data_IF_776750269049
#
_entry.id   IF_776750269049
#
_cell.length_a   1.000
_cell.length_b   1.000
_cell.length_c   1.000
_cell.angle_alpha   90.00
_cell.angle_beta   90.00
_cell.angle_gamma   90.00
#
_symmetry.space_group_name_H-M   'P 1'
#
loop_
_entity.id
_entity.type
_entity.pdbx_description
1 polymer ?
#
# COMPACT_ATOMS: atom_id res chain seq x y z
N UNK A 1 -0.74 -22.50 -18.79
CA UNK A 1 -1.28 -22.77 -17.63
C UNK A 1 -2.12 -24.52 -17.63
N UNK A 2 -1.54 -25.19 -16.89
CA UNK A 2 -1.89 -26.59 -17.46
C UNK A 2 -3.49 -26.67 -16.93
N UNK A 3 -4.08 -27.45 -17.40
CA UNK A 3 -5.61 -27.60 -17.05
C UNK A 3 -5.37 -28.04 -15.88
N UNK A 4 -4.97 -28.68 -15.00
CA UNK A 4 -4.61 -28.86 -13.15
C UNK A 4 -4.45 -27.71 -12.05
N UNK A 5 -4.20 -26.71 -12.94
CA UNK A 5 -4.05 -25.23 -12.36
C UNK A 5 -5.26 -24.23 -12.77
N UNK A 6 -5.44 -24.55 -13.77
CA UNK A 6 -7.13 -23.62 -14.50
C UNK A 6 -7.63 -24.31 -12.95
N UNK A 7 -8.39 -25.76 -13.51
CA UNK A 7 -9.09 -26.10 -12.51
C UNK A 7 -9.14 -25.51 -10.80
N UNK A 8 -7.68 -25.68 -10.17
CA UNK A 8 -7.70 -25.31 -8.85
C UNK A 8 -7.70 -23.84 -8.72
N UNK A 9 -7.78 -23.02 -9.54
CA UNK A 9 -7.69 -21.60 -9.76
C UNK A 9 -9.23 -21.15 -9.39
N UNK A 10 -9.76 -21.98 -10.22
CA UNK A 10 -11.61 -21.98 -10.47
C UNK A 10 -12.36 -22.61 -9.01
N UNK A 11 -12.10 -23.30 -8.78
CA UNK A 11 -12.28 -24.20 -7.58
C UNK A 11 -12.12 -23.02 -6.20
N UNK A 12 -10.72 -22.60 -5.96
CA UNK A 12 -10.90 -21.38 -5.01
C UNK A 12 -11.39 -20.68 -4.93
N UNK A 13 -11.32 -19.55 -6.36
CA UNK A 13 -11.97 -18.45 -6.81
C UNK A 13 -13.77 -18.67 -6.54
N UNK A 14 -14.29 -20.05 -7.16
CA UNK A 14 -16.16 -20.04 -6.61
C UNK A 14 -15.68 -19.99 -4.68
N UNK A 15 -14.78 -20.86 -4.25
CA UNK A 15 -14.83 -20.89 -2.46
C UNK A 15 -14.90 -19.40 -2.29
N UNK A 16 -14.11 -18.62 -2.61
CA UNK A 16 -13.76 -17.17 -2.25
C UNK A 16 -14.85 -16.35 -2.32
N UNK A 17 -15.90 -16.47 -3.87
CA UNK A 17 -17.22 -15.87 -3.78
C UNK A 17 -18.10 -16.43 -2.53
N UNK A 18 -18.48 -17.54 -2.37
CA UNK A 18 -18.95 -18.35 -1.15
C UNK A 18 -18.68 -17.39 -0.19
N UNK A 19 -17.11 -17.63 0.20
CA UNK A 19 -17.09 -16.71 1.30
C UNK A 19 -17.50 -15.35 1.53
N UNK A 20 -17.14 -14.82 0.56
CA UNK A 20 -17.60 -13.37 0.35
C UNK A 20 -19.39 -13.25 0.07
N UNK A 21 -20.18 -14.26 -0.35
CA UNK A 21 -21.46 -13.99 0.18
C UNK A 21 -21.83 -14.16 1.61
N UNK A 22 -21.11 -15.00 2.30
CA UNK A 22 -21.52 -15.51 3.81
C UNK A 22 -21.16 -13.82 4.47
N UNK A 23 -20.25 -13.40 4.08
CA UNK A 23 -19.57 -12.10 4.77
C UNK A 23 -20.24 -10.86 4.88
N UNK A 24 -20.85 -10.68 3.09
CA UNK A 24 -22.19 -9.54 2.88
C UNK A 24 -23.19 -10.06 4.05
N UNK A 25 -23.99 -11.20 3.75
CA UNK A 25 -25.46 -11.55 4.74
C UNK A 25 -24.84 -11.21 5.96
N UNK A 26 -23.82 -11.99 6.75
CA UNK A 26 -23.35 -11.41 8.17
C UNK A 26 -23.34 -10.01 8.40
N UNK A 27 -23.11 -9.17 7.79
CA UNK A 27 -22.86 -7.69 7.33
C UNK A 27 -24.35 -7.02 8.24
N UNK A 28 -24.94 -7.55 6.62
CA UNK A 28 -26.83 -7.34 6.83
C UNK A 28 -27.63 -7.62 8.12
N UNK A 29 -26.63 -8.66 8.68
CA UNK A 29 -27.41 -9.37 9.92
C UNK A 29 -26.71 -8.49 11.24
N UNK A 30 -26.19 -7.68 11.14
CA UNK A 30 -24.98 -7.23 12.44
C UNK A 30 -25.84 -6.05 12.54
N UNK A 31 -27.06 -5.68 11.80
CA UNK A 31 -27.76 -4.55 11.38
C UNK A 31 -26.96 -3.18 11.89
N UNK A 32 -25.60 -3.08 11.24
CA UNK A 32 -24.72 -1.74 11.72
C UNK A 32 -24.76 -1.15 10.18
N UNK A 33 -24.85 -1.90 9.23
CA UNK A 33 -24.39 -1.75 7.72
C UNK A 33 -24.14 -2.59 7.24
N UNK A 34 -23.57 -2.35 5.81
CA UNK A 34 -22.97 -3.74 5.06
C UNK A 34 -21.64 -2.72 4.39
N UNK A 35 -21.00 -3.24 3.67
CA UNK A 35 -20.10 -2.83 2.83
C UNK A 35 -20.31 -1.84 1.97
N UNK A 36 -19.39 -0.52 1.23
CA UNK A 36 -19.85 0.49 0.59
C UNK A 36 -20.10 0.09 -0.66
N UNK A 37 -19.93 -1.30 -1.56
CA UNK A 37 -20.55 -1.61 -2.63
C UNK A 37 -21.85 -2.34 -2.96
N UNK A 38 -22.28 -3.52 -1.22
CA UNK A 38 -23.39 -4.00 -0.80
C UNK A 38 -24.56 -3.40 -0.72
N UNK A 39 -23.73 -1.29 -0.24
CA UNK A 39 -24.95 -0.83 0.43
C UNK A 39 -26.36 -0.15 -0.35
N UNK A 40 -25.95 -0.81 -1.67
CA UNK A 40 -27.33 0.06 -2.86
C UNK A 40 -27.91 -1.30 -2.81
N UNK A 41 -27.53 -2.17 -3.21
CA UNK A 41 -28.50 -3.31 -3.30
C UNK A 41 -29.27 -3.83 -1.79
N UNK A 42 -28.61 -3.53 -1.04
CA UNK A 42 -29.06 -3.84 0.48
C UNK A 42 -30.57 -3.34 0.85
N UNK A 43 -30.12 -1.59 0.52
CA UNK A 43 -31.20 -0.42 0.52
C UNK A 43 -32.43 -0.53 -0.48
N UNK A 44 -32.30 -1.23 -1.22
CA UNK A 44 -33.05 -1.65 -2.65
C UNK A 44 -33.97 -2.70 -1.96
N UNK A 45 -33.59 -3.66 -1.40
CA UNK A 45 -33.92 -5.21 -1.21
C UNK A 45 -34.70 -4.69 -0.17
N UNK A 46 -34.45 -4.06 0.82
CA UNK A 46 -35.38 -3.31 2.11
C UNK A 46 -36.83 -2.80 1.98
N UNK A 47 -36.89 -1.90 0.79
CA UNK A 47 -38.08 -1.16 0.27
C UNK A 47 -38.92 -1.71 -1.44
N UNK A 48 -38.13 -2.65 -1.96
CA UNK A 48 -38.80 -3.48 -3.28
C UNK A 48 -38.61 -4.71 -3.24
N UNK A 49 -39.67 -5.48 -3.90
CA UNK A 49 -39.63 -6.85 -3.93
C UNK A 49 -38.67 -7.47 -3.98
N UNK A 50 -37.35 -6.79 -4.91
CA UNK A 50 -36.66 -8.39 -5.07
C UNK A 50 -35.36 -7.94 -3.88
N UNK A 51 -34.62 -9.49 -4.20
CA UNK A 51 -33.76 -10.05 -2.98
C UNK A 51 -32.01 -9.27 -3.32
N UNK A 52 -31.30 -9.12 -1.91
CA UNK A 52 -30.46 -8.70 -2.07
C UNK A 52 -29.33 -8.92 -3.70
N UNK A 53 -29.64 -10.73 -3.65
CA UNK A 53 -29.05 -11.16 -4.47
C UNK A 53 -29.23 -10.79 -6.30
N UNK A 54 -30.69 -10.56 -6.05
CA UNK A 54 -31.16 -9.79 -7.90
C UNK A 54 -30.89 -8.48 -7.91
N UNK A 55 -30.62 -7.60 -6.96
CA UNK A 55 -30.27 -6.00 -6.81
C UNK A 55 -28.30 -6.44 -7.34
N UNK A 56 -27.45 -6.90 -6.30
CA UNK A 56 -26.93 -7.37 -6.79
C UNK A 56 -25.82 -7.91 -7.81
N UNK A 57 -27.18 -8.87 -8.99
CA UNK A 57 -27.19 -9.32 -10.26
C UNK A 57 -27.02 -7.77 -11.32
N UNK A 58 -28.03 -7.31 -10.90
CA UNK A 58 -28.79 -5.98 -11.77
C UNK A 58 -27.44 -4.55 -11.89
N UNK A 59 -27.29 -4.18 -10.63
CA UNK A 59 -25.92 -3.66 -10.20
C UNK A 59 -24.82 -3.97 -10.96
N UNK A 60 -24.28 -5.34 -10.80
CA UNK A 60 -23.25 -6.03 -11.69
C UNK A 60 -23.30 -5.81 -13.16
N UNK A 61 -24.42 -6.06 -13.57
CA UNK A 61 -24.85 -6.01 -14.62
C UNK A 61 -24.34 -4.34 -15.58
N UNK A 62 -25.16 -3.28 -15.00
CA UNK A 62 -24.78 -1.93 -14.82
C UNK A 62 -23.28 -1.41 -15.19
N UNK A 63 -22.56 -2.44 -13.81
CA UNK A 63 -21.07 -1.84 -14.03
C UNK A 63 -20.23 -2.39 -15.50
N UNK A 64 -21.14 -3.62 -15.91
CA UNK A 64 -20.43 -4.17 -17.30
C UNK A 64 -20.94 -3.23 -17.82
N UNK A 65 -21.65 -3.22 -18.44
CA UNK A 65 -22.37 -2.21 -19.39
C UNK A 65 -21.86 -0.77 -19.21
N UNK A 66 -21.69 -0.29 -18.16
CA UNK A 66 -20.36 0.93 -17.96
C UNK A 66 -19.16 0.72 -18.52
N UNK A 67 -18.66 -0.47 -17.94
CA UNK A 67 -16.76 -1.04 -18.42
C UNK A 67 -17.22 -1.11 -20.15
N UNK A 68 -17.91 -1.57 -20.71
CA UNK A 68 -17.90 -2.02 -22.53
C UNK A 68 -18.34 -0.55 -22.80
N UNK A 69 -18.91 0.22 -22.44
CA UNK A 69 -19.38 1.81 -22.72
C UNK A 69 -18.02 2.75 -22.46
N UNK A 70 -17.11 2.47 -21.86
CA UNK A 70 -15.99 3.31 -21.34
C UNK A 70 -14.70 2.77 -22.42
N UNK A 71 -14.32 1.64 -22.50
CA UNK A 71 -13.33 0.31 -22.76
C UNK A 71 -13.42 1.15 -24.32
N UNK A 72 -14.72 0.89 -24.87
CA UNK A 72 -14.77 0.48 -26.17
C UNK A 72 -14.19 -0.71 -26.94
N UNK A 73 -13.12 -0.22 -27.72
CA UNK A 73 -12.19 -0.84 -28.18
C UNK A 73 -11.76 -1.55 -27.79
N UNK A 74 -11.06 -0.91 -26.43
CA UNK A 74 -10.15 -1.84 -25.40
C UNK A 74 -10.78 -2.78 -24.35
N UNK A 75 -11.87 -3.03 -24.65
CA UNK A 75 -12.95 -3.86 -23.78
C UNK A 75 -12.38 -5.85 -23.79
N UNK A 76 -12.18 -6.03 -22.75
CA UNK A 76 -11.23 -7.63 -23.82
C UNK A 76 -12.91 -8.96 -23.33
N UNK A 77 -13.12 -9.35 -24.40
CA UNK A 77 -14.09 -10.73 -24.06
C UNK A 77 -14.19 -11.45 -22.65
N UNK A 78 -12.81 -11.35 -22.41
CA UNK A 78 -12.86 -12.40 -20.84
C UNK A 78 -13.51 -11.92 -19.69
N UNK A 79 -13.77 -10.46 -19.66
CA UNK A 79 -14.80 -9.52 -19.07
C UNK A 79 -15.98 -9.86 -18.98
N UNK A 80 -16.35 -10.10 -20.18
CA UNK A 80 -17.96 -11.19 -20.37
C UNK A 80 -18.42 -12.48 -19.19
N UNK A 81 -17.11 -13.00 -19.04
CA UNK A 81 -17.02 -13.48 -17.94
C UNK A 81 -17.84 -13.47 -16.36
N UNK A 82 -17.67 -12.05 -15.81
CA UNK A 82 -17.97 -11.28 -15.26
C UNK A 82 -19.59 -11.62 -14.95
N UNK A 83 -20.05 -11.91 -16.02
CA UNK A 83 -21.96 -11.66 -15.95
C UNK A 83 -22.15 -13.25 -15.52
N UNK A 84 -21.68 -14.23 -16.07
CA UNK A 84 -21.71 -15.47 -15.07
C UNK A 84 -21.34 -15.88 -13.52
N UNK A 85 -20.03 -14.87 -13.14
CA UNK A 85 -19.57 -14.36 -11.38
C UNK A 85 -20.82 -13.88 -10.77
N UNK A 86 -21.32 -13.17 -11.43
CA UNK A 86 -22.52 -11.81 -10.70
C UNK A 86 -23.03 -13.01 -10.69
N UNK A 87 -23.94 -13.59 -11.72
CA UNK A 87 -24.83 -14.78 -11.48
C UNK A 87 -24.60 -15.57 -9.99
N UNK A 88 -23.70 -16.60 -10.29
CA UNK A 88 -23.51 -17.22 -9.07
C UNK A 88 -22.75 -16.59 -7.66
N UNK A 89 -22.31 -15.00 -7.67
CA UNK A 89 -22.12 -14.40 -6.63
C UNK A 89 -23.53 -14.31 -6.14
N UNK A 90 -24.81 -13.70 -6.70
CA UNK A 90 -25.79 -13.44 -6.46
C UNK A 90 -26.57 -14.72 -5.56
N UNK A 91 -26.68 -15.50 -6.58
CA UNK A 91 -27.45 -16.83 -6.10
C UNK A 91 -26.42 -17.20 -4.44
N UNK A 92 -25.37 -17.46 -4.32
CA UNK A 92 -25.13 -17.50 -3.20
C UNK A 92 -25.20 -16.61 -2.00
N UNK A 93 -25.57 -15.39 -2.29
CA UNK A 93 -25.86 -14.40 -1.21
C UNK A 93 -27.36 -14.55 -1.10
N UNK A 94 -28.37 -15.15 -2.23
CA UNK A 94 -29.46 -15.34 -1.63
C UNK A 94 -29.33 -16.58 -0.87
N UNK A 95 -28.74 -17.96 -1.44
CA UNK A 95 -28.97 -18.91 -0.64
C UNK A 95 -28.43 -18.84 0.66
N UNK A 96 -26.87 -18.04 1.02
CA UNK A 96 -26.85 -17.43 2.40
C UNK A 96 -27.58 -16.71 3.26
N UNK A 97 -28.37 -16.14 2.48
CA UNK A 97 -28.78 -14.85 3.45
C UNK A 97 -30.32 -15.87 3.82
N UNK A 98 -30.93 -16.90 3.18
CA UNK A 98 -31.35 -18.35 4.22
C UNK A 98 -30.85 -18.91 4.55
N UNK A 99 -30.23 -19.57 4.67
CA UNK A 99 -29.22 -20.21 5.46
C UNK A 99 -28.57 -19.75 6.84
N UNK A 100 -28.78 -18.42 6.57
CA UNK A 100 -28.25 -17.07 8.08
C UNK A 100 -29.40 -17.06 8.77
N UNK A 101 -30.36 -17.28 8.30
CA UNK A 101 -32.09 -17.30 8.79
C UNK A 101 -32.18 -16.85 10.44
N UNK A 102 -31.41 -17.68 11.40
CA UNK A 102 -31.41 -17.89 12.30
C UNK A 102 -30.47 -16.87 13.26
N UNK A 103 -29.87 -16.44 12.65
CA UNK A 103 -28.69 -15.44 12.73
C UNK A 103 -29.31 -13.85 13.45
N UNK A 104 -29.30 -13.38 14.41
CA UNK A 104 -30.14 -12.45 15.11
C UNK A 104 -29.41 -11.67 16.19
N UNK A 105 -28.89 -10.37 16.09
CA UNK A 105 -28.44 -10.28 17.31
C UNK A 105 -28.92 -8.85 18.32
N UNK A 106 -29.61 -8.54 18.77
CA UNK A 106 -30.20 -7.69 19.52
C UNK A 106 -29.19 -6.54 20.70
N UNK A 107 -28.55 -7.24 21.89
CA UNK A 107 -27.31 -6.46 21.67
C UNK A 107 -26.04 -5.55 21.22
N UNK A 108 -25.82 -4.28 21.19
CA UNK A 108 -24.81 -3.98 20.59
C UNK A 108 -23.40 -4.51 20.28
N UNK A 109 -22.78 -4.24 21.42
CA UNK A 109 -21.69 -5.32 21.51
C UNK A 109 -21.64 -6.91 20.86
N UNK A 110 -23.19 -7.79 20.48
CA UNK A 110 -22.83 -8.92 19.76
C UNK A 110 -23.21 -8.30 18.50
N UNK A 111 -23.94 -7.25 18.31
CA UNK A 111 -23.78 -6.34 16.73
C UNK A 111 -22.66 -6.01 16.37
N UNK A 112 -21.64 -5.85 17.23
CA UNK A 112 -19.99 -5.55 16.53
C UNK A 112 -19.64 -6.47 16.27
N UNK A 113 -19.21 -7.27 17.83
CA UNK A 113 -18.53 -8.77 17.00
C UNK A 113 -18.97 -9.37 15.77
N UNK A 114 -20.24 -9.47 15.64
CA UNK A 114 -20.90 -10.04 14.26
C UNK A 114 -20.18 -9.95 13.49
N UNK A 115 -20.40 -8.11 13.17
CA UNK A 115 -19.77 -6.87 11.99
C UNK A 115 -18.27 -7.33 11.67
N UNK A 116 -17.44 -7.83 13.25
CA UNK A 116 -16.16 -7.77 12.89
C UNK A 116 -16.13 -9.48 12.56
N UNK A 117 -16.30 -10.20 12.39
CA UNK A 117 -16.22 -11.58 12.21
C UNK A 117 -16.86 -11.83 10.66
N UNK A 118 -17.51 -10.31 10.21
CA UNK A 118 -18.35 -9.90 9.02
C UNK A 118 -16.98 -9.75 8.22
N UNK A 119 -16.36 -8.86 8.46
CA UNK A 119 -15.65 -8.16 7.69
C UNK A 119 -14.22 -9.29 7.52
N UNK A 120 -13.83 -10.02 8.52
CA UNK A 120 -12.88 -10.99 8.16
C UNK A 120 -13.15 -11.73 7.25
N UNK A 121 -14.36 -12.60 7.43
CA UNK A 121 -14.79 -13.46 6.64
C UNK A 121 -14.87 -13.19 4.61
N UNK A 122 -15.38 -11.69 4.98
CA UNK A 122 -15.68 -10.90 3.65
C UNK A 122 -14.11 -10.53 3.23
N UNK A 123 -13.07 -9.84 3.68
CA UNK A 123 -11.84 -9.72 3.68
C UNK A 123 -11.07 -11.35 3.29
N UNK A 124 -11.32 -12.42 3.63
CA UNK A 124 -11.04 -13.76 3.30
C UNK A 124 -10.84 -14.31 2.21
N UNK A 125 -12.61 -14.08 1.58
CA UNK A 125 -13.17 -14.25 0.38
C UNK A 125 -12.70 -13.15 -0.84
N UNK A 126 -12.57 -12.19 -0.60
CA UNK A 126 -11.99 -11.50 -1.45
C UNK A 126 -10.63 -11.37 -2.03
N UNK A 127 -9.58 -12.04 -0.74
CA UNK A 127 -8.47 -12.23 -1.23
C UNK A 127 -8.16 -14.08 -1.59
N UNK A 128 -9.01 -14.57 -1.73
CA UNK A 128 -8.93 -15.66 -2.04
C UNK A 128 -9.22 -15.72 -3.84
N UNK A 129 -9.98 -14.67 -3.80
CA UNK A 129 -10.97 -14.29 -5.32
C UNK A 129 -9.49 -13.38 -6.30
N UNK A 130 -9.02 -12.78 -5.73
CA UNK A 130 -7.75 -11.76 -5.89
C UNK A 130 -6.53 -12.76 -6.11
N UNK A 131 -6.34 -13.61 -4.98
CA UNK A 131 -5.41 -14.67 -5.83
C UNK A 131 -5.50 -15.38 -6.53
N UNK A 132 -6.96 -15.62 -6.82
CA UNK A 132 -7.25 -16.89 -7.84
C UNK A 132 -6.77 -16.19 -9.73
N UNK A 133 -6.86 -15.15 -9.49
CA UNK A 133 -6.61 -13.86 -10.76
C UNK A 133 -7.66 -14.79 -12.11
N UNK A 134 -9.04 -15.12 -12.00
CA UNK A 134 -9.65 -15.21 -13.10
C UNK A 134 -9.78 -14.37 -13.40
N UNK A 135 -11.16 -13.63 -12.97
CA UNK A 135 -11.35 -12.54 -13.55
C UNK A 135 -11.87 -11.31 -12.04
N UNK A 136 -12.01 -10.28 -12.82
CA UNK A 136 -12.18 -9.33 -11.64
C UNK A 136 -13.53 -8.91 -11.21
N UNK A 137 -13.81 -8.51 -10.65
CA UNK A 137 -15.58 -8.48 -10.08
C UNK A 137 -15.97 -7.21 -10.57
N UNK A 138 -16.82 -7.15 -11.31
CA UNK A 138 -17.86 -5.65 -12.22
C UNK A 138 -17.39 -4.37 -11.12
N UNK A 139 -17.39 -4.40 -9.96
CA UNK A 139 -17.51 -3.30 -9.36
C UNK A 139 -15.41 -2.45 -9.33
N UNK A 140 -15.05 -3.50 -9.09
CA UNK A 140 -13.13 -3.25 -9.27
C UNK A 140 -13.08 -3.60 -10.75
N UNK A 141 -14.06 -3.72 -11.27
CA UNK A 141 -14.09 -4.03 -13.28
C UNK A 141 -14.15 -2.17 -13.42
N UNK A 142 -14.98 -1.59 -13.15
CA UNK A 142 -15.29 -0.23 -13.13
C UNK A 142 -14.24 0.72 -12.64
N UNK A 143 -13.38 0.60 -11.79
CA UNK A 143 -12.58 1.47 -11.63
C UNK A 143 -11.32 1.23 -11.81
N UNK A 144 -10.96 0.30 -12.67
CA UNK A 144 -9.95 0.03 -13.51
C UNK A 144 -10.07 0.06 -15.00
N UNK A 145 -11.45 0.13 -15.36
CA UNK A 145 -11.88 1.19 -16.64
C UNK A 145 -11.30 2.29 -16.48
N UNK A 146 -12.01 2.61 -15.58
CA UNK A 146 -11.70 4.56 -15.45
C UNK A 146 -10.37 4.59 -15.16
N UNK A 147 -9.95 3.70 -14.42
CA UNK A 147 -8.28 4.24 -14.35
C UNK A 147 -7.57 4.24 -15.45
N UNK A 148 -7.50 2.99 -16.57
CA UNK A 148 -7.06 2.95 -17.91
C UNK A 148 -7.31 4.32 -18.76
N UNK A 149 -8.77 4.81 -18.47
CA UNK A 149 -9.54 5.65 -19.65
C UNK A 149 -8.44 7.28 -18.89
N UNK A 150 -8.58 7.59 -17.83
CA UNK A 150 -8.25 8.65 -17.48
C UNK A 150 -6.42 8.92 -17.12
N UNK A 151 -6.29 7.75 -16.40
CA UNK A 151 -4.60 7.54 -16.37
C UNK A 151 -4.35 7.95 -14.84
N UNK A 152 -5.60 8.10 -14.12
CA UNK A 152 -5.94 8.50 -12.64
C UNK A 152 -5.77 7.29 -11.95
N UNK A 153 -4.68 7.40 -10.19
CA UNK A 153 -4.38 6.28 -9.91
C UNK A 153 -5.56 5.39 -9.69
N UNK A 154 -5.69 4.20 -9.47
CA UNK A 154 -6.80 3.17 -9.15
C UNK A 154 -6.97 3.34 -7.54
N UNK A 155 -6.11 3.39 -6.59
CA UNK A 155 -6.49 3.48 -4.99
C UNK A 155 -7.13 4.86 -4.70
N UNK A 156 -7.19 6.11 -5.58
CA UNK A 156 -7.77 7.49 -5.48
C UNK A 156 -9.13 6.91 -6.67
N UNK A 157 -9.97 6.10 -7.39
CA UNK A 157 -10.26 5.86 -7.56
C UNK A 157 -11.31 4.86 -7.23
N UNK A 158 -11.08 3.94 -6.87
CA UNK A 158 -11.67 2.87 -5.73
C UNK A 158 -12.28 3.99 -4.64
N UNK A 159 -11.33 4.69 -4.28
CA UNK A 159 -12.53 5.54 -2.78
C UNK A 159 -13.48 6.29 -2.95
N UNK A 160 -13.26 7.06 -4.61
CA UNK A 160 -14.30 7.65 -5.18
C UNK A 160 -15.29 7.32 -5.09
N UNK A 161 -15.14 5.87 -5.90
CA UNK A 161 -16.33 5.35 -6.33
C UNK A 161 -16.37 4.45 -5.17
N UNK A 162 -16.26 4.20 -4.00
CA UNK A 162 -16.91 3.43 -2.93
C UNK A 162 -18.17 4.64 -2.09
N UNK A 163 -17.25 6.06 -2.45
CA UNK A 163 -17.66 7.01 -1.67
C UNK A 163 -19.38 7.60 -2.28
N UNK A 164 -19.17 7.27 -3.62
CA UNK A 164 -20.15 7.24 -4.78
C UNK A 164 -20.98 6.28 -4.41
N UNK A 165 -21.68 5.38 -4.33
CA UNK A 165 -22.02 4.01 -4.17
C UNK A 165 -22.70 4.54 -2.79
N UNK A 166 -22.12 4.69 -1.82
CA UNK A 166 -22.22 5.18 -0.27
C UNK A 166 -23.58 6.42 -0.20
N UNK A 167 -23.01 7.53 -1.13
CA UNK A 167 -23.98 8.31 -1.39
C UNK A 167 -25.01 8.31 -2.13
N UNK A 168 -25.11 7.15 -2.99
CA UNK A 168 -26.15 6.63 -3.59
C UNK A 168 -27.50 5.72 -2.84
N UNK A 169 -26.75 4.83 -2.27
CA UNK A 169 -27.56 4.22 -1.19
C UNK A 169 -28.14 5.03 0.27
N UNK A 170 -27.36 6.49 0.58
CA UNK A 170 -28.09 7.29 1.22
C UNK A 170 -29.59 7.55 0.27
N UNK A 171 -29.44 8.09 -0.84
CA UNK A 171 -30.36 8.67 -1.70
C UNK A 171 -31.63 7.77 -1.70
N UNK A 172 -31.02 7.00 -2.12
CA UNK A 172 -32.54 5.89 -2.16
C UNK A 172 -33.09 5.01 -0.57
N UNK A 173 -31.99 5.65 0.24
CA UNK A 173 -33.05 4.88 1.60
C UNK A 173 -33.92 6.02 2.07
N UNK A 174 -33.39 7.55 1.54
CA UNK A 174 -33.82 8.64 2.24
C UNK A 174 -34.93 8.41 1.19
N UNK A 175 -35.28 8.19 -0.22
CA UNK A 175 -36.35 8.20 -0.95
C UNK A 175 -37.28 7.71 -0.81
N UNK A 176 -36.83 5.99 -0.26
CA UNK A 176 -37.89 4.89 0.17
C UNK A 176 -38.75 4.85 1.37
N UNK A 177 -37.83 5.29 2.34
CA UNK A 177 -38.46 5.18 3.71
C UNK A 177 -38.77 6.48 4.48
N UNK A 178 -37.52 7.48 3.75
CA UNK A 178 -38.00 8.80 4.63
C UNK A 178 -36.95 8.95 5.68
N UNK A 179 -36.26 8.26 6.02
CA UNK A 179 -35.10 7.48 7.09
C UNK A 179 -33.82 6.81 6.60
N UNK A 180 -32.88 7.08 7.30
CA UNK A 180 -32.04 6.06 7.35
C UNK A 180 -32.18 4.43 7.51
N UNK A 181 -32.47 3.94 6.97
CA UNK A 181 -32.48 1.86 6.57
C UNK A 181 -31.10 1.65 5.78
N UNK A 182 -30.71 0.36 6.50
CA UNK A 182 -29.58 0.02 5.99
C UNK A 182 -28.59 0.38 5.61
N UNK A 183 -28.12 1.87 6.02
CA UNK A 183 -26.94 2.29 6.18
C UNK A 183 -26.58 3.14 7.54
N UNK A 184 -25.40 2.43 8.05
CA UNK A 184 -25.15 2.65 9.42
C UNK A 184 -23.16 2.98 9.84
N UNK A 185 -23.03 3.35 10.94
CA UNK A 185 -21.66 3.12 11.05
C UNK A 185 -20.79 2.20 10.92
N UNK A 186 -21.14 0.76 10.40
CA UNK A 186 -20.74 0.13 9.76
C UNK A 186 -20.29 0.00 8.57
N UNK A 187 -20.82 0.74 8.05
CA UNK A 187 -20.34 1.12 6.40
C UNK A 187 -19.31 1.60 6.60
N UNK A 188 -18.91 2.92 7.30
CA UNK A 188 -18.04 3.75 7.49
C UNK A 188 -16.80 2.99 7.58
N UNK A 189 -17.14 1.79 8.72
CA UNK A 189 -16.14 1.05 9.52
C UNK A 189 -15.13 -0.34 8.51
N UNK A 190 -16.50 -0.61 7.84
CA UNK A 190 -16.66 -1.77 6.46
C UNK A 190 -15.26 -1.13 5.42
N UNK A 191 -15.66 -0.11 5.16
CA UNK A 191 -14.54 0.75 4.09
C UNK A 191 -13.06 1.42 4.10
N UNK A 192 -13.15 1.11 5.65
CA UNK A 192 -11.91 1.15 6.57
C UNK A 192 -10.96 -0.30 6.75
N UNK A 193 -11.77 -0.90 7.12
CA UNK A 193 -11.27 -2.56 7.75
C UNK A 193 -11.02 -3.10 6.62
N UNK A 194 -12.05 -3.64 6.32
CA UNK A 194 -11.96 -4.90 4.82
C UNK A 194 -10.76 -4.50 4.09
N UNK A 195 -10.72 -3.66 3.44
CA UNK A 195 -9.42 -3.28 2.55
C UNK A 195 -7.79 -3.57 3.30
N UNK A 196 -8.12 -3.38 4.60
CA UNK A 196 -6.48 -3.13 5.59
C UNK A 196 -6.66 -4.86 6.23
N UNK A 197 -7.85 -5.65 6.41
CA UNK A 197 -7.83 -7.17 6.30
C UNK A 197 -7.65 -7.79 4.75
N UNK A 198 -7.82 -7.61 3.77
CA UNK A 198 -7.49 -8.23 2.60
C UNK A 198 -5.82 -8.00 2.69
N UNK A 199 -5.16 -6.91 2.54
CA UNK A 199 -4.02 -6.37 2.02
C UNK A 199 -2.90 -7.20 3.32
N UNK A 200 -3.98 -7.61 4.57
CA UNK A 200 -2.97 -7.98 5.67
C UNK A 200 -2.96 -9.64 5.46
N UNK A 201 -4.33 -10.23 4.88
CA UNK A 201 -4.44 -11.54 4.51
C UNK A 201 -3.42 -12.04 3.39
N UNK A 202 -3.67 -11.53 2.42
CA UNK A 202 -2.78 -11.58 0.54
C UNK A 202 -1.60 -11.60 1.41
N UNK A 203 -1.29 -10.27 2.41
CA UNK A 203 0.78 -10.60 2.70
C UNK A 203 0.56 -12.43 2.83
N UNK A 204 -0.14 -12.83 4.19
CA UNK A 204 -0.16 -13.85 3.99
C UNK A 204 -0.26 -14.98 3.21
N UNK A 205 -1.34 -15.10 2.54
CA UNK A 205 -1.74 -15.71 1.45
C UNK A 205 -0.58 -15.56 0.25
N UNK A 206 -0.03 -14.79 0.03
CA UNK A 206 0.97 -14.86 -0.82
C UNK A 206 1.96 -16.24 -0.86
N UNK A 207 1.98 -17.23 -0.12
CA UNK A 207 2.54 -18.37 0.20
C UNK A 207 1.53 -19.42 -1.17
N UNK A 208 0.67 -19.35 -1.17
CA UNK A 208 -0.44 -19.86 -1.75
C UNK A 208 -0.05 -20.01 -3.54
N UNK A 209 0.21 -18.95 -3.83
CA UNK A 209 0.92 -18.57 -5.51
C UNK A 209 2.02 -19.84 -5.54
N UNK A 210 2.79 -19.73 -4.87
CA UNK A 210 3.48 -21.05 -5.08
C UNK A 210 2.92 -22.32 -5.13
N UNK A 211 1.82 -22.67 -4.08
CA UNK A 211 0.85 -23.77 -4.48
C UNK A 211 0.07 -23.75 -5.75
N UNK A 212 -0.36 -22.66 -6.53
CA UNK A 212 -0.58 -23.09 -7.91
C UNK A 212 0.07 -22.88 -8.98
N UNK A 213 1.09 -22.48 -8.79
CA UNK A 213 2.35 -22.43 -9.34
C UNK A 213 3.06 -23.43 -9.92
N UNK A 214 3.12 -24.43 -8.82
CA UNK A 214 3.24 -25.54 -8.76
C UNK A 214 4.95 -25.89 -8.91
N UNK A 215 5.42 -25.54 -8.34
CA UNK A 215 6.77 -26.14 -8.47
C UNK A 215 7.92 -25.50 -9.33
N UNK A 216 7.50 -24.58 -10.03
CA UNK A 216 8.51 -23.92 -10.77
C UNK A 216 9.44 -23.60 -10.18
N UNK A 217 10.65 -24.70 -10.07
CA UNK A 217 11.99 -24.68 -9.57
C UNK A 217 12.64 -23.23 -9.65
N UNK A 218 12.32 -22.51 -8.74
CA UNK A 218 13.22 -21.19 -8.22
C UNK A 218 14.92 -21.45 -8.22
N UNK A 219 15.19 -21.67 -9.71
CA UNK A 219 17.14 -21.37 -9.98
C UNK A 219 16.88 -20.77 -9.33
N UNK A 220 17.69 -21.32 -7.52
CA UNK A 220 18.52 -20.48 -6.29
C UNK A 220 19.56 -19.82 -7.13
N UNK A 221 19.35 -18.50 -7.45
CA UNK A 221 20.89 -18.00 -7.69
C UNK A 221 21.60 -17.67 -6.76
N UNK A 222 21.78 -18.52 -6.04
CA UNK A 222 22.32 -18.21 -4.54
C UNK A 222 23.57 -19.12 -4.27
N UNK A 223 23.90 -20.23 -5.62
CA UNK A 223 24.90 -20.77 -5.26
C UNK A 223 25.91 -20.58 -6.34
N UNK A 224 26.38 -19.76 -6.99
CA UNK A 224 27.52 -19.26 -7.59
C UNK A 224 27.87 -17.75 -6.48
N UNK A 225 29.26 -18.15 -6.07
CA UNK A 225 30.55 -17.87 -5.32
C UNK A 225 29.81 -18.15 -3.65
N UNK A 226 30.37 -19.57 -3.75
CA UNK A 226 30.88 -19.59 -2.39
C UNK A 226 32.21 -20.28 -2.24
N UNK A 227 33.45 -19.00 -1.74
CA UNK A 227 34.55 -19.51 -1.47
C UNK A 227 35.50 -18.09 -1.99
N UNK A 228 35.23 -17.02 -1.01
CA UNK A 228 36.23 -15.86 -1.17
C UNK A 228 35.82 -15.38 0.17
N UNK A 229 36.58 -15.07 0.94
CA UNK A 229 36.12 -14.14 2.19
C UNK A 229 35.97 -13.01 1.75
N UNK A 230 33.97 -12.51 2.07
CA UNK A 230 33.34 -11.35 1.85
C UNK A 230 33.66 -9.97 2.17
N UNK A 231 34.33 -9.74 1.60
CA UNK A 231 34.71 -8.34 1.39
C UNK A 231 33.61 -7.53 1.12
N UNK A 232 32.57 -6.77 2.17
CA UNK A 232 31.50 -6.36 2.02
C UNK A 232 32.02 -4.82 2.02
N UNK A 233 31.68 -4.20 1.15
CA UNK A 233 31.94 -2.82 0.05
C UNK A 233 31.86 -1.81 1.66
N UNK A 234 32.10 -0.56 2.41
CA UNK A 234 31.40 0.08 3.19
C UNK A 234 30.35 0.97 2.70
N UNK A 235 29.62 1.16 3.02
CA UNK A 235 27.91 1.58 3.28
C UNK A 235 27.97 2.44 3.68
N UNK A 236 27.87 3.81 4.16
CA UNK A 236 27.39 4.89 5.10
C UNK A 236 25.82 4.96 4.44
N UNK A 237 25.34 5.14 5.51
CA UNK A 237 23.28 5.24 4.94
C UNK A 237 23.70 6.84 6.37
N UNK A 238 22.94 7.77 5.35
CA UNK A 238 22.48 8.90 6.45
C UNK A 238 21.40 9.27 6.13
N UNK A 239 20.96 9.26 7.30
CA UNK A 239 19.40 9.57 8.00
C UNK A 239 19.18 11.07 8.27
N UNK A 240 18.42 12.23 8.41
CA UNK A 240 18.60 13.61 9.10
C UNK A 240 17.18 14.17 8.57
N UNK A 241 17.35 14.84 9.51
CA UNK A 241 16.22 16.18 9.93
C UNK A 241 16.65 17.47 8.70
N UNK A 242 15.42 17.84 8.61
CA UNK A 242 15.75 18.69 7.46
C UNK A 242 16.26 20.81 8.15
N UNK A 243 17.15 20.96 7.49
CA UNK A 243 18.17 21.99 8.02
C UNK A 243 18.96 21.76 8.84
N UNK A 244 19.58 20.44 9.10
CA UNK A 244 20.57 20.07 9.87
C UNK A 244 21.81 19.99 9.40
N UNK A 245 22.03 19.93 8.01
CA UNK A 245 23.09 19.99 7.26
C UNK A 245 23.55 18.41 7.05
N UNK A 246 22.74 17.87 7.31
CA UNK A 246 23.20 16.06 6.96
C UNK A 246 23.78 16.06 5.05
N UNK A 247 23.21 16.65 4.41
CA UNK A 247 23.68 16.59 2.69
C UNK A 247 25.01 16.94 2.79
N UNK A 248 25.38 17.91 3.63
CA UNK A 248 26.56 18.41 3.12
C UNK A 248 27.70 17.70 3.61
N UNK A 249 27.39 17.51 4.73
CA UNK A 249 27.90 16.36 5.89
C UNK A 249 28.27 15.02 4.96
N UNK A 250 27.27 14.14 4.47
CA UNK A 250 27.33 12.83 3.76
C UNK A 250 28.43 13.13 2.41
N UNK A 251 28.27 14.22 1.51
CA UNK A 251 28.72 14.52 0.24
C UNK A 251 30.51 14.84 0.61
N UNK A 252 30.83 15.46 2.40
CA UNK A 252 32.27 15.73 2.33
C UNK A 252 32.52 14.34 3.15
N UNK A 253 31.91 13.38 3.85
CA UNK A 253 32.85 12.21 4.12
C UNK A 253 32.95 11.17 2.48
N UNK A 254 31.98 11.74 1.88
CA UNK A 254 32.35 10.86 0.34
C UNK A 254 33.44 11.18 0.23
N UNK A 255 33.69 12.28 -0.38
CA UNK A 255 35.21 13.02 -1.17
C UNK A 255 36.24 12.77 -0.11
N UNK A 256 36.12 12.76 0.56
CA UNK A 256 37.39 12.28 2.31
C UNK A 256 37.85 11.13 2.06
N UNK A 257 36.93 10.23 1.73
CA UNK A 257 37.12 8.77 2.04
C UNK A 257 37.37 8.32 0.23
N UNK A 258 36.81 8.89 -0.69
CA UNK A 258 36.82 8.88 -2.30
C UNK A 258 36.21 7.32 -2.82
N UNK A 259 34.95 7.50 -2.10
CA UNK A 259 33.83 6.82 -2.16
C UNK A 259 32.57 7.78 -2.95
N UNK A 260 31.76 6.91 -3.68
CA UNK A 260 30.66 7.84 -4.11
C UNK A 260 29.24 8.32 -3.26
N UNK A 261 29.12 9.38 -3.90
CA UNK A 261 27.58 10.22 -3.00
C UNK A 261 26.64 9.87 -4.18
N UNK A 262 25.73 9.05 -2.75
CA UNK A 262 24.28 8.73 -3.67
C UNK A 262 22.83 9.35 -2.66
N UNK A 263 22.27 10.63 -4.01
CA UNK A 263 21.28 11.19 -3.02
C UNK A 263 19.97 10.90 -3.42
N UNK A 264 19.05 11.53 -3.57
CA UNK A 264 17.65 11.25 -4.63
C UNK A 264 17.66 11.43 -5.83
N UNK A 265 18.87 11.90 -6.87
CA UNK A 265 19.47 11.04 -7.82
C UNK A 265 19.19 9.51 -8.36
N UNK A 266 19.56 8.86 -7.03
CA UNK A 266 19.45 7.29 -7.51
C UNK A 266 18.06 6.97 -8.15
N UNK A 267 17.04 7.36 -7.74
CA UNK A 267 15.99 7.86 -8.50
C UNK A 267 15.27 7.38 -9.51
N UNK A 268 16.47 8.59 -9.56
CA UNK A 268 16.26 8.58 -11.65
C UNK A 268 16.66 7.48 -12.81
N UNK A 269 17.74 6.52 -12.43
CA UNK A 269 18.15 5.38 -12.65
C UNK A 269 17.15 3.87 -12.47
N UNK A 270 16.59 3.86 -11.03
CA UNK A 270 15.26 3.39 -10.88
C UNK A 270 13.90 3.58 -11.77
N UNK A 271 13.86 4.73 -12.04
CA UNK A 271 12.77 5.14 -12.75
C UNK A 271 12.66 4.26 -14.44
N UNK A 272 13.82 4.85 -15.00
CA UNK A 272 14.00 3.66 -16.47
C UNK A 272 13.51 2.54 -16.24
N UNK A 273 13.41 1.67 -15.14
CA UNK A 273 13.37 -0.08 -15.40
C UNK A 273 11.56 0.08 -14.87
N UNK A 274 10.58 1.18 -14.60
CA UNK A 274 9.46 1.15 -13.66
C UNK A 274 8.32 1.69 -14.93
N UNK A 275 8.60 2.48 -16.41
CA UNK A 275 7.73 2.59 -17.23
C UNK A 275 7.24 4.21 -16.47
N UNK A 276 7.30 4.55 -15.28
CA UNK A 276 6.55 5.68 -14.65
C UNK A 276 7.64 6.68 -15.14
N UNK A 277 6.82 8.17 -15.53
CA UNK A 277 7.22 9.37 -15.57
C UNK A 277 7.84 9.72 -14.98
N UNK A 278 9.13 10.39 -15.24
CA UNK A 278 9.96 11.10 -14.44
C UNK A 278 9.55 12.16 -13.65
N UNK A 279 8.66 12.76 -14.11
CA UNK A 279 7.71 13.84 -13.33
C UNK A 279 6.86 13.43 -12.12
N UNK A 280 6.67 12.05 -12.60
CA UNK A 280 5.43 11.65 -11.49
C UNK A 280 6.05 11.42 -10.04
N UNK A 281 7.40 10.50 -10.34
CA UNK A 281 8.37 10.10 -9.32
C UNK A 281 8.98 11.54 -8.84
N UNK A 282 9.38 12.65 -9.56
CA UNK A 282 9.67 13.96 -9.02
C UNK A 282 9.03 14.56 -8.17
N UNK A 283 7.72 14.32 -8.42
CA UNK A 283 6.29 14.80 -7.68
C UNK A 283 6.12 14.23 -6.40
N UNK A 284 6.34 12.57 -6.23
CA UNK A 284 5.60 12.15 -5.34
C UNK A 284 6.94 11.15 -4.74
N UNK A 285 7.98 11.49 -4.92
CA UNK A 285 9.52 11.18 -3.90
C UNK A 285 9.00 11.82 -2.55
N UNK A 286 9.28 10.87 -1.88
CA UNK A 286 9.05 11.11 -0.20
C UNK A 286 8.01 12.15 0.54
N UNK A 287 6.77 12.22 -0.64
CA UNK A 287 5.09 12.59 -0.45
C UNK A 287 4.67 11.39 -0.44
N UNK A 288 4.07 11.29 0.84
CA UNK A 288 2.91 10.20 1.13
C UNK A 288 2.04 11.22 2.25
N UNK A 289 0.95 10.83 1.49
CA UNK A 289 -0.64 11.63 1.75
C UNK A 289 -0.26 11.04 3.72
N UNK A 290 -1.12 11.53 4.43
CA UNK A 290 -1.00 11.57 5.89
C UNK A 290 -1.25 9.93 5.87
N UNK A 291 -0.64 9.05 6.96
CA UNK A 291 -0.92 8.00 6.92
C UNK A 291 -2.54 7.39 6.62
N UNK A 292 -3.17 8.02 7.34
CA UNK A 292 -4.83 7.53 7.51
C UNK A 292 -4.99 7.21 5.84
N UNK A 293 -4.81 8.39 5.19
CA UNK A 293 -5.46 8.56 3.56
C UNK A 293 -4.30 7.69 2.76
N UNK A 294 -3.16 7.45 3.29
CA UNK A 294 -2.10 6.43 2.40
C UNK A 294 -2.82 5.43 2.53
N UNK A 295 -3.02 4.94 3.88
CA UNK A 295 -3.42 3.61 4.40
C UNK A 295 -5.15 3.24 3.47
N UNK A 296 -6.15 4.26 3.24
CA UNK A 296 -7.18 4.44 2.88
C UNK A 296 -6.94 4.22 1.19
N UNK A 297 -5.65 4.27 0.47
CA UNK A 297 -5.68 4.65 -1.07
C UNK A 297 -4.98 3.46 -1.41
N UNK A 298 -3.72 3.26 -0.77
CA UNK A 298 -3.23 1.79 -0.49
C UNK A 298 -3.96 0.50 -0.29
N UNK A 299 -5.55 0.76 0.20
CA UNK A 299 -6.27 -0.54 0.45
C UNK A 299 -6.91 -0.54 -0.46
N UNK A 300 -7.24 0.32 -1.50
CA UNK A 300 -7.67 -0.03 -2.50
C UNK A 300 -7.30 -1.06 -3.84
N UNK A 301 -5.68 -0.71 -3.61
CA UNK A 301 -4.96 -1.43 -4.65
C UNK A 301 -5.05 -3.04 -4.04
N UNK A 302 -4.97 -3.47 -2.97
CA UNK A 302 -5.35 -5.17 -2.30
C UNK A 302 -6.48 -5.63 -2.90
N UNK A 303 -7.11 -5.01 -3.61
CA UNK A 303 -8.39 -5.58 -4.07
C UNK A 303 -7.74 -5.62 -5.90
N UNK A 304 -6.63 -5.67 -6.13
CA UNK A 304 -6.54 -5.85 -7.42
C UNK A 304 -5.21 -6.51 -7.67
N UNK A 305 -4.58 -7.94 -8.12
CA UNK A 305 -3.47 -8.28 -8.58
C UNK A 305 -2.75 -7.55 -9.43
N UNK A 306 -3.16 -6.88 -10.88
CA UNK A 306 -2.70 -5.60 -11.84
C UNK A 306 -2.83 -4.64 -11.81
N UNK A 307 -3.47 -4.00 -10.58
CA UNK A 307 -2.75 -2.67 -10.42
C UNK A 307 -2.46 -2.79 -8.78
N UNK A 308 -0.36 -2.44 -9.50
CA UNK A 308 0.36 -2.07 -8.44
C UNK A 308 0.35 -0.66 -7.65
N UNK A 309 0.08 -0.42 -6.13
CA UNK A 309 0.34 0.83 -5.54
C UNK A 309 2.03 1.34 -5.93
N UNK A 310 1.34 2.65 -6.87
CA UNK A 310 2.71 3.50 -7.25
C UNK A 310 3.86 3.53 -6.58
N UNK A 311 3.60 3.76 -5.03
CA UNK A 311 4.49 4.47 -4.31
C UNK A 311 5.38 3.18 -3.74
N UNK A 312 4.67 2.14 -3.56
CA UNK A 312 5.24 0.89 -3.06
C UNK A 312 6.27 0.31 -4.64
N UNK A 313 5.61 0.40 -5.61
CA UNK A 313 6.54 0.50 -6.76
C UNK A 313 7.84 1.10 -6.80
N UNK A 314 7.82 2.33 -6.69
CA UNK A 314 8.59 3.19 -6.33
C UNK A 314 9.84 2.71 -5.29
N UNK A 315 9.29 2.49 -3.93
CA UNK A 315 10.31 1.72 -3.04
C UNK A 315 10.90 0.29 -3.47
N UNK A 316 9.74 -0.50 -3.94
CA UNK A 316 10.93 -1.91 -4.52
C UNK A 316 11.92 -1.42 -5.40
N UNK A 317 11.52 -0.20 -6.49
CA UNK A 317 12.70 -0.29 -7.21
C UNK A 317 13.89 0.29 -6.61
N UNK A 318 13.50 1.48 -5.76
CA UNK A 318 14.84 2.05 -4.84
C UNK A 318 15.58 1.18 -4.05
N UNK A 319 14.78 0.10 -3.54
CA UNK A 319 15.42 -1.15 -2.57
C UNK A 319 16.61 -1.74 -3.42
N UNK A 320 16.02 -1.99 -4.19
CA UNK A 320 16.49 -2.88 -5.31
C UNK A 320 17.95 -2.35 -5.71
N UNK A 321 18.10 -1.05 -5.83
CA UNK A 321 18.93 -0.20 -6.44
C UNK A 321 19.84 -0.05 -5.14
N UNK A 322 19.69 0.43 -4.16
CA UNK A 322 20.06 0.63 -2.78
C UNK A 322 21.00 -0.62 -2.76
N UNK A 323 20.25 -2.41 -2.45
CA UNK A 323 20.76 -3.52 -2.47
C UNK A 323 22.19 -3.62 -3.68
N UNK A 324 22.08 -3.61 -4.71
CA UNK A 324 22.92 -3.50 -5.95
C UNK A 324 23.74 -2.80 -5.43
N UNK A 325 23.92 -1.42 -5.40
CA UNK A 325 24.85 -0.29 -4.84
C UNK A 325 25.88 -1.40 -3.78
N UNK A 326 25.17 -1.35 -2.68
CA UNK A 326 25.55 -1.82 -1.54
C UNK A 326 26.48 -3.35 -1.50
N UNK A 327 26.49 -4.11 -2.93
CA UNK A 327 26.77 -5.03 -3.13
C UNK A 327 27.83 -4.68 -3.95
N UNK A 328 28.31 -3.51 -4.89
CA UNK A 328 29.17 -3.69 -6.35
C UNK A 328 29.90 -2.71 -5.66
N UNK A 329 30.17 -1.54 -4.94
CA UNK A 329 30.51 -0.23 -4.35
C UNK A 329 30.95 0.09 -3.10
N UNK A 330 31.87 0.78 -2.46
CA UNK A 330 31.54 1.51 -0.80
C UNK A 330 30.94 2.71 -1.67
N UNK A 331 30.05 3.52 -0.34
CA UNK A 331 29.22 4.41 -1.17
C UNK A 331 28.91 5.29 0.38
N UNK A 332 28.34 6.11 0.01
CA UNK A 332 27.56 7.15 0.90
C UNK A 332 25.85 7.04 0.63
N UNK A 333 25.05 6.54 1.16
CA UNK A 333 23.57 6.92 0.81
C UNK A 333 22.74 7.73 1.51
N UNK A 334 22.27 8.53 1.07
CA UNK A 334 21.23 9.47 1.71
C UNK A 334 20.01 9.37 1.75
N UNK A 335 19.34 9.31 2.76
CA UNK A 335 18.11 8.60 3.05
C UNK A 335 17.26 7.61 2.57
N UNK A 336 15.79 7.78 1.99
CA UNK A 336 15.11 6.36 1.60
C UNK A 336 15.45 4.92 1.90
N UNK A 337 15.10 4.97 3.48
CA UNK A 337 14.74 3.75 4.49
C UNK A 337 16.15 3.21 4.17
N UNK A 338 17.16 3.63 3.82
CA UNK A 338 18.54 2.87 3.43
C UNK A 338 19.08 1.77 4.37
N UNK A 339 18.88 3.07 6.03
CA UNK A 339 19.12 2.34 7.02
C UNK A 339 18.63 0.66 7.39
N UNK A 340 17.10 0.84 7.10
CA UNK A 340 16.48 0.13 7.58
C UNK A 340 16.41 -1.12 6.28
N UNK A 341 16.78 -0.94 5.04
CA UNK A 341 17.00 -1.76 4.14
C UNK A 341 18.67 -2.76 4.13
N UNK A 342 19.52 -2.38 4.54
CA UNK A 342 20.72 -2.50 4.90
C UNK A 342 21.16 -2.78 6.25
N UNK A 343 20.16 -3.03 6.89
CA UNK A 343 20.07 -3.39 8.26
C UNK A 343 21.21 -4.35 8.64
N UNK A 344 20.89 -5.68 8.15
CA UNK A 344 21.32 -6.64 8.05
C UNK A 344 22.63 -7.20 7.37
N UNK A 345 23.06 -6.16 6.54
CA UNK A 345 24.30 -5.69 5.62
C UNK A 345 25.74 -5.75 6.57
N UNK A 346 26.34 -6.23 6.41
CA UNK A 346 28.19 -6.05 7.19
C UNK A 346 28.63 -5.40 7.42
N UNK A 347 28.25 -4.53 6.01
CA UNK A 347 29.45 -3.41 5.47
C UNK A 347 29.08 -2.05 5.69
N UNK A 348 27.52 -2.30 6.39
CA UNK A 348 26.92 -0.70 6.33
C UNK A 348 27.23 -0.02 7.75
N UNK A 349 26.96 1.33 7.62
CA UNK A 349 27.43 1.79 8.58
C UNK A 349 26.05 3.39 9.11
N UNK A 350 25.29 3.35 9.87
CA UNK A 350 24.14 4.24 10.01
C UNK A 350 24.47 5.15 10.48
N UNK A 351 24.34 5.95 10.29
CA UNK A 351 23.88 7.44 10.90
C UNK A 351 22.87 8.55 10.87
N UNK A 352 22.42 8.98 12.14
CA UNK A 352 21.73 10.05 11.87
C UNK A 352 21.72 11.36 12.32
N UNK A 353 21.55 12.78 11.46
CA UNK A 353 22.13 13.58 11.84
C UNK A 353 21.20 14.44 12.23
N UNK A 354 21.22 15.41 13.60
CA UNK A 354 20.24 15.67 13.90
C UNK A 354 20.30 17.67 14.28
N UNK A 355 19.45 18.69 14.81
CA UNK A 355 20.36 19.95 15.37
C UNK A 355 18.69 20.58 15.92
N UNK A 356 19.00 21.42 16.55
CA UNK A 356 17.45 21.97 17.47
C UNK A 356 17.44 23.15 16.53
N UNK A 357 16.13 23.40 16.38
CA UNK A 357 14.97 23.72 15.61
C UNK A 357 15.48 25.43 15.19
N UNK A 358 15.76 25.95 16.23
CA UNK A 358 16.62 27.12 16.05
C UNK A 358 17.68 27.40 14.70
N UNK A 359 18.84 26.43 14.88
CA UNK A 359 19.58 26.24 14.29
C UNK A 359 19.27 25.91 12.80
N UNK A 360 18.67 24.87 12.87
CA UNK A 360 17.58 24.41 11.43
C UNK A 360 17.08 25.43 11.07
N UNK A 361 16.34 26.27 11.58
CA UNK A 361 15.44 27.40 10.78
C UNK A 361 16.50 28.20 10.43
N UNK A 362 17.49 28.45 10.93
CA UNK A 362 18.41 30.03 10.81
C UNK A 362 19.44 29.19 9.17
N UNK A 363 19.78 28.10 9.11
CA UNK A 363 20.22 27.20 8.08
C UNK A 363 19.28 27.34 6.94
N UNK A 364 18.26 26.45 7.04
CA UNK A 364 16.79 26.58 6.18
C UNK A 364 16.82 28.38 5.32
N UNK A 365 16.81 29.39 6.05
CA UNK A 365 16.81 30.62 5.89
C UNK A 365 17.66 30.97 4.60
N UNK A 366 18.94 30.85 5.62
CA UNK A 366 20.60 31.12 4.85
C UNK A 366 20.72 30.33 3.69
N UNK A 367 20.47 29.51 3.79
CA UNK A 367 21.09 28.02 2.44
C UNK A 367 20.11 28.16 1.54
N UNK A 368 18.39 28.22 2.17
CA UNK A 368 17.92 27.79 0.89
C UNK A 368 17.11 29.00 0.37
N UNK A 369 17.23 30.22 1.04
CA UNK A 369 16.81 31.27 0.87
C UNK A 369 15.21 31.51 1.17
N UNK A 370 14.40 30.77 1.73
CA UNK A 370 12.82 30.23 2.45
C UNK A 370 13.02 31.59 3.25
N UNK A 371 11.92 32.22 2.92
CA UNK A 371 11.25 33.48 3.91
C UNK A 371 10.58 32.82 5.33
N UNK A 372 11.32 34.29 6.43
CA UNK A 372 10.81 33.69 7.44
C UNK A 372 9.28 33.02 7.86
N UNK A 373 8.59 33.75 7.36
CA UNK A 373 7.32 33.39 7.67
C UNK A 373 7.21 31.57 7.21
N UNK A 374 7.93 31.16 6.20
CA UNK A 374 7.29 29.72 5.64
C UNK A 374 8.61 29.05 5.98
N UNK A 375 10.00 29.77 6.82
CA UNK A 375 10.35 28.85 7.15
C UNK A 375 9.61 27.24 8.15
N UNK A 376 9.35 27.60 9.44
CA UNK A 376 8.93 26.79 10.18
C UNK A 376 8.02 25.90 9.58
N UNK A 377 6.83 26.14 8.64
CA UNK A 377 6.06 25.09 8.06
C UNK A 377 6.76 24.50 6.84
N UNK A 378 7.69 24.89 6.54
CA UNK A 378 8.81 23.95 5.30
C UNK A 378 8.97 22.69 6.31
N UNK A 379 9.61 23.60 7.01
CA UNK A 379 10.58 22.70 7.98
C UNK A 379 9.55 21.15 8.67
N UNK A 380 8.99 21.56 8.91
CA UNK A 380 7.68 20.37 10.16
C UNK A 380 7.13 19.62 8.93
N UNK A 381 6.66 19.96 7.87
CA UNK A 381 6.50 19.83 6.55
C UNK A 381 7.40 18.63 5.90
N UNK A 382 8.83 19.43 5.68
CA UNK A 382 9.38 18.03 5.41
C UNK A 382 9.84 16.84 6.04
N UNK A 383 10.06 17.84 7.63
CA UNK A 383 10.54 16.10 8.50
C UNK A 383 8.65 15.47 9.09
N UNK A 384 7.88 15.90 8.91
CA UNK A 384 6.86 14.95 8.96
C UNK A 384 6.88 14.27 7.67
N UNK A 385 6.76 14.32 6.16
CA UNK A 385 6.60 13.37 5.14
C UNK A 385 8.02 12.55 5.27
N UNK A 386 9.39 12.72 5.72
CA UNK A 386 10.11 11.85 5.99
C UNK A 386 9.68 10.79 6.77
N UNK A 387 9.61 11.37 8.10
CA UNK A 387 8.72 10.00 9.21
C UNK A 387 7.90 9.48 8.50
N UNK A 388 6.64 10.01 7.85
CA UNK A 388 5.51 9.38 7.16
C UNK A 388 6.42 8.18 6.40
N UNK A 389 7.03 8.74 5.32
CA UNK A 389 7.48 7.68 4.38
C UNK A 389 8.37 6.64 5.36
N UNK A 390 9.30 6.65 6.46
CA UNK A 390 9.75 6.19 6.86
C UNK A 390 8.98 4.84 7.94
N UNK A 391 8.08 5.14 8.62
CA UNK A 391 7.16 4.56 8.85
C UNK A 391 6.27 3.68 8.42
N UNK A 392 6.20 3.67 7.23
CA UNK A 392 5.33 2.83 6.25
C UNK A 392 6.38 1.98 5.36
N UNK A 393 7.36 2.48 5.06
CA UNK A 393 8.36 1.26 4.38
C UNK A 393 9.31 0.49 5.50
N UNK A 394 10.00 1.43 6.19
CA UNK A 394 11.00 1.16 7.45
C UNK A 394 10.31 0.12 8.31
N UNK A 395 8.90 -0.10 8.65
CA UNK A 395 8.22 -0.21 9.61
C UNK A 395 8.63 -0.14 11.29
N UNK A 396 9.45 0.99 11.48
CA UNK A 396 10.13 1.56 12.23
C UNK A 396 10.06 3.12 12.75
N UNK A 397 10.16 3.96 13.91
CA UNK A 397 10.13 4.56 14.21
C UNK A 397 11.53 5.95 13.77
N UNK A 398 10.96 6.83 12.60
CA UNK A 398 12.75 7.52 12.39
C UNK A 398 13.20 8.58 13.06
N UNK A 399 14.65 8.86 13.55
CA UNK A 399 14.88 9.55 14.21
C UNK A 399 15.28 8.70 15.83
N UNK A 400 15.05 7.54 15.97
CA UNK A 400 15.08 6.42 16.90
C UNK A 400 16.45 6.40 17.13
N UNK A 401 17.00 6.42 18.37
CA UNK A 401 18.72 6.21 18.41
C UNK A 401 19.21 4.85 18.15
N UNK A 402 18.42 3.82 18.41
CA UNK A 402 18.57 2.23 18.24
C UNK A 402 18.51 1.55 17.05
N UNK A 403 17.81 2.65 16.00
CA UNK A 403 18.01 2.36 14.46
C UNK A 403 19.28 2.71 13.55
N UNK A 404 20.21 3.35 14.26
CA UNK A 404 21.29 4.38 14.20
C UNK A 404 22.94 3.47 15.12
N UNK A 405 23.87 3.61 14.04
CA UNK A 405 24.96 2.96 15.18
C UNK A 405 25.77 4.36 15.54
N UNK A 406 25.34 5.69 14.80
CA UNK A 406 25.53 6.84 15.42
C UNK A 406 24.64 8.34 15.38
N UNK A 407 24.51 8.78 16.33
CA UNK A 407 23.16 10.05 15.80
C UNK A 407 23.97 11.31 16.68
N UNK A 408 24.42 12.40 15.47
CA UNK A 408 25.15 13.41 16.07
C UNK A 408 24.45 14.83 15.82
N UNK A 409 24.11 15.75 16.83
CA UNK A 409 24.02 16.64 16.79
C UNK A 409 24.99 18.05 16.29
N UNK A 410 24.30 18.45 14.95
CA UNK A 410 25.48 19.32 13.87
C UNK A 410 25.21 20.69 14.42
N UNK A 411 24.13 21.10 15.13
CA UNK A 411 24.42 22.56 15.73
C UNK A 411 25.52 22.32 16.43
N UNK A 412 25.75 21.76 17.22
CA UNK A 412 26.86 21.65 18.56
C UNK A 412 28.11 21.79 18.15
N UNK A 413 28.25 20.31 17.28
CA UNK A 413 29.79 20.60 16.23
C UNK A 413 30.08 21.33 15.24
N UNK A 414 29.30 21.52 14.48
CA UNK A 414 29.00 22.43 13.27
C UNK A 414 29.96 21.20 12.09
N UNK A 415 29.23 21.71 10.47
CA UNK A 415 29.67 20.56 9.35
C UNK A 415 31.10 19.75 9.25
N UNK A 416 32.04 20.93 9.93
CA UNK A 416 33.55 20.28 9.62
C UNK A 416 33.72 19.00 10.60
N UNK A 417 33.67 19.13 11.93
CA UNK A 417 33.86 18.44 13.35
C UNK A 417 32.78 17.48 13.33
N UNK A 418 31.94 17.01 12.99
CA UNK A 418 31.40 16.75 12.79
C UNK A 418 30.84 15.17 11.75
N UNK A 419 31.80 15.93 10.33
CA UNK A 419 32.07 14.85 9.16
C UNK A 419 32.82 14.35 10.47
N UNK A 420 34.24 14.48 10.90
CA UNK A 420 35.62 14.73 11.37
C UNK A 420 35.14 13.20 12.10
N UNK A 421 34.11 13.28 13.27
CA UNK A 421 33.71 12.53 14.10
C UNK A 421 33.01 11.37 13.47
N UNK A 422 32.17 11.30 12.55
CA UNK A 422 31.55 10.57 11.61
C UNK A 422 32.69 9.05 11.04
N UNK A 423 33.96 10.06 10.21
CA UNK A 423 34.57 9.05 9.81
C UNK A 423 35.39 8.56 10.68
N UNK A 424 35.68 9.07 11.86
CA UNK A 424 36.84 8.51 13.35
C UNK A 424 35.72 6.96 13.75
N UNK A 425 34.43 7.29 14.13
CA UNK A 425 33.75 6.13 13.99
C UNK A 425 33.35 5.25 13.47
N UNK A 426 33.34 5.86 11.45
CA UNK A 426 33.34 4.59 10.47
C UNK A 426 34.93 3.80 10.81
N UNK A 427 36.43 4.09 10.76
CA UNK A 427 37.64 3.78 11.19
C UNK A 427 37.29 2.94 12.21
N UNK A 428 36.88 2.99 13.13
CA UNK A 428 36.72 2.64 14.36
C UNK A 428 35.67 1.19 14.26
N UNK A 429 34.74 1.28 13.60
CA UNK A 429 33.97 -0.09 12.94
C UNK A 429 34.91 -1.07 11.95
N UNK A 430 35.72 -0.76 11.34
CA UNK A 430 36.51 -1.19 10.75
C UNK A 430 37.78 -2.29 10.97
N UNK A 431 38.21 -1.46 11.84
CA UNK A 431 39.09 -1.74 12.89
C UNK A 431 38.49 -3.10 13.84
N UNK A 432 37.37 -3.06 14.06
CA UNK A 432 36.19 -3.94 14.95
C UNK A 432 36.16 -5.47 14.21
N UNK A 433 36.09 -5.41 12.79
CA UNK A 433 35.79 -6.07 11.50
C UNK A 433 37.43 -7.31 11.51
#
# INVERSE_FOLDING_TARGET
MSIREIVKRYLFFILGLFMMAVGVVLSTRSNLGTSPISCVPYVLSLGLPMTIGQFTFLMNLLFIIFQILLLRKQFKSIQLLQVVVAFLFAYFTDFTMGLLSWVNVTSYPAQVGLFVLSCLILALGVSMEVTADVVMMAGEGVVSAISIVTKKEFGKLKVAFDVTLVICGFLFSFILFHRLNGIREGTVLAALLVGTLVRLINKRLSFMDALFKGNSITVNTSQVLTTAQEIHPLVVTISREYGSGGRDIGKKIAADLGISFYDTQLLKTAAEETGLSEKFIAENDQFVPNLLLNQLLSQGYAFSKKEKDPLNAIYEAEKRAIMKLANTESCVIMEHCSDSILADFKGSFHVFIHADKANRMKRIQYEYGISEENVEETLHKTDRARETYYQIYAERKWGRIKNYDLTVNSAVFGLAKTTELIEEAIKGKEANK
#
